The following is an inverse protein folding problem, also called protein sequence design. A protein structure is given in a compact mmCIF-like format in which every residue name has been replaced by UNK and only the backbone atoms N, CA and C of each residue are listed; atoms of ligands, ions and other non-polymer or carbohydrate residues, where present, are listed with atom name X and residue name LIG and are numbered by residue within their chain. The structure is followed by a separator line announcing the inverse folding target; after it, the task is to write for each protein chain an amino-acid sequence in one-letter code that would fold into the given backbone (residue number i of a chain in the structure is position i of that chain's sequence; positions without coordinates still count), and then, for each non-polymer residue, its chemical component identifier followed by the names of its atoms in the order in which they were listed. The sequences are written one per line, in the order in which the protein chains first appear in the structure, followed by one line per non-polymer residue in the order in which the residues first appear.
data_IF_200831821817
#
_entry.id   IF_200831821817
#
_cell.length_a   1.000
_cell.length_b   1.000
_cell.length_c   1.000
_cell.angle_alpha   90.00
_cell.angle_beta   90.00
_cell.angle_gamma   90.00
#
_symmetry.space_group_name_H-M   'P 1'
#
loop_
_entity.id
_entity.type
_entity.pdbx_description
1 polymer ?
#
# COMPACT_ATOMS: atom_id res chain seq x y z
N UNK A 1 2.41 -8.53 -26.04
CA UNK A 1 1.98 -8.25 -24.62
C UNK A 1 1.23 -9.25 -24.60
N UNK A 2 1.28 -10.19 -22.78
CA UNK A 2 1.28 -11.28 -22.25
C UNK A 2 0.10 -10.79 -21.10
N UNK A 3 -0.65 -11.41 -21.81
CA UNK A 3 -2.15 -11.82 -21.60
C UNK A 3 -1.76 -12.38 -20.26
N UNK A 4 -2.16 -12.41 -18.63
CA UNK A 4 -2.30 -13.14 -17.78
C UNK A 4 -4.08 -13.72 -17.95
N UNK A 5 -4.19 -14.80 -18.12
CA UNK A 5 -5.24 -15.39 -17.77
C UNK A 5 -4.96 -16.31 -16.70
N UNK A 6 -5.74 -15.43 -15.72
CA UNK A 6 -5.54 -16.05 -14.45
C UNK A 6 -6.70 -16.63 -13.92
N UNK A 7 -6.51 -18.62 -14.10
CA UNK A 7 -7.77 -19.25 -13.79
C UNK A 7 -8.09 -19.31 -12.60
N UNK A 8 -9.25 -19.29 -12.28
CA UNK A 8 -10.13 -18.72 -10.81
C UNK A 8 -9.33 -19.45 -9.67
N UNK A 9 -8.40 -18.96 -8.73
CA UNK A 9 -8.34 -19.55 -7.54
C UNK A 9 -9.51 -19.87 -7.04
N UNK A 10 -10.07 -21.16 -6.73
CA UNK A 10 -10.43 -21.34 -5.62
C UNK A 10 -9.45 -20.11 -4.35
N UNK A 11 -10.41 -19.17 -3.70
CA UNK A 11 -9.58 -18.73 -2.56
C UNK A 11 -9.91 -19.63 -1.18
N UNK A 12 -8.72 -19.91 -0.95
CA UNK A 12 -8.82 -20.24 0.12
C UNK A 12 -8.05 -19.19 1.00
N UNK A 13 -9.15 -19.75 2.76
CA UNK A 13 -9.10 -18.51 3.56
C UNK A 13 -7.55 -18.49 3.67
N UNK A 14 -7.05 -17.30 3.27
CA UNK A 14 -5.69 -16.93 4.05
C UNK A 14 -5.63 -16.92 5.49
N UNK A 15 -4.33 -17.61 5.67
CA UNK A 15 -3.73 -18.24 6.82
C UNK A 15 -3.70 -16.91 7.73
N UNK A 16 -3.82 -16.77 8.60
CA UNK A 16 -3.95 -15.73 9.77
C UNK A 16 -2.75 -16.02 10.41
N UNK A 17 -1.66 -14.57 10.21
CA UNK A 17 -0.55 -14.40 10.65
C UNK A 17 -0.53 -13.29 11.97
N UNK A 18 0.33 -14.37 13.16
CA UNK A 18 0.40 -13.46 14.34
C UNK A 18 1.47 -12.37 13.81
N UNK A 19 1.35 -11.38 14.73
CA UNK A 19 1.95 -10.14 14.62
C UNK A 19 1.86 -9.06 15.99
N UNK A 20 3.28 -9.21 16.32
CA UNK A 20 3.68 -7.89 17.26
C UNK A 20 2.55 -6.67 17.27
N UNK A 21 2.59 -5.67 18.07
CA UNK A 21 1.70 -4.52 17.92
C UNK A 21 3.34 -3.93 17.28
N UNK A 22 4.53 -3.91 17.08
CA UNK A 22 5.54 -2.90 16.76
C UNK A 22 5.55 -3.96 14.88
N UNK A 23 5.43 -5.13 15.38
CA UNK A 23 5.38 -5.70 13.48
C UNK A 23 4.64 -5.50 12.83
N UNK A 24 3.38 -5.53 13.20
CA UNK A 24 2.01 -4.66 12.74
C UNK A 24 2.30 -2.86 11.76
N UNK A 25 2.64 -2.64 13.28
CA UNK A 25 3.52 -0.92 12.87
C UNK A 25 4.02 -0.85 11.47
N UNK A 26 5.22 -2.01 11.68
CA UNK A 26 6.11 -1.92 10.47
C UNK A 26 5.89 -2.22 9.14
N UNK A 27 4.68 -3.55 9.08
CA UNK A 27 3.79 -3.90 7.73
C UNK A 27 2.99 -2.82 7.81
N UNK A 28 2.33 -1.37 8.49
CA UNK A 28 1.69 -0.61 7.97
C UNK A 28 2.35 0.54 6.77
N UNK A 29 3.74 0.57 7.70
CA UNK A 29 5.00 1.81 7.37
C UNK A 29 5.07 1.43 5.58
N UNK A 30 5.53 -0.30 6.08
CA UNK A 30 6.17 -0.88 4.87
C UNK A 30 4.90 -0.43 3.12
N UNK A 31 3.32 -0.69 3.84
CA UNK A 31 2.79 -0.77 2.88
C UNK A 31 2.83 0.59 2.28
N UNK A 32 2.42 1.46 3.20
CA UNK A 32 2.23 3.24 3.04
C UNK A 32 3.48 3.15 2.02
N UNK A 33 4.60 2.88 2.24
CA UNK A 33 5.87 3.28 1.69
C UNK A 33 5.63 2.36 -0.12
N UNK A 34 5.21 1.68 -0.20
CA UNK A 34 4.99 0.90 -1.31
C UNK A 34 3.83 0.98 -2.33
N UNK A 35 2.65 1.51 -1.32
CA UNK A 35 1.54 1.79 -2.46
C UNK A 35 1.55 2.87 -2.58
N UNK A 36 2.62 3.94 -2.28
CA UNK A 36 2.36 5.15 -2.94
C UNK A 36 2.80 5.89 -4.26
N UNK A 37 2.47 6.59 -4.93
CA UNK A 37 3.52 7.36 -6.00
C UNK A 37 4.27 7.73 -5.91
N UNK A 38 5.58 6.43 -6.82
CA UNK A 38 6.92 6.73 -6.84
C UNK A 38 7.33 7.82 -7.98
N UNK A 39 7.10 8.80 -6.96
CA UNK A 39 7.68 10.27 -6.85
C UNK A 39 9.21 10.41 -8.04
N UNK A 40 9.49 10.80 -8.56
CA UNK A 40 11.22 10.90 -9.22
C UNK A 40 11.83 10.66 -8.79
N UNK A 41 12.65 10.00 -8.19
CA UNK A 41 13.80 9.55 -7.45
C UNK A 41 13.92 8.88 -5.94
N UNK A 42 12.36 8.69 -5.85
CA UNK A 42 12.10 8.12 -4.69
C UNK A 42 12.03 6.45 -4.37
N UNK A 43 11.92 6.09 -5.76
CA UNK A 43 11.51 5.06 -5.24
C UNK A 43 12.99 3.93 -4.71
N UNK A 44 14.19 3.75 -4.74
CA UNK A 44 15.03 3.16 -4.72
C UNK A 44 15.30 3.29 -2.97
N UNK A 45 14.99 4.40 -2.89
CA UNK A 45 15.12 4.92 -1.16
C UNK A 45 14.03 4.03 -0.19
N UNK A 46 12.84 4.49 -0.88
CA UNK A 46 11.18 3.55 -0.32
C UNK A 46 12.02 2.28 -0.46
N UNK A 47 12.38 1.83 -1.21
CA UNK A 47 12.68 0.35 -1.15
C UNK A 47 13.83 -0.17 -0.66
N UNK A 48 14.53 0.52 -0.16
CA UNK A 48 15.93 0.01 0.56
C UNK A 48 15.31 0.34 1.98
N UNK A 49 14.39 1.23 2.28
CA UNK A 49 13.98 1.65 4.04
C UNK A 49 12.98 0.14 4.15
N UNK A 50 11.96 -0.46 3.44
CA UNK A 50 11.55 -1.30 3.33
C UNK A 50 12.30 -2.76 3.89
N UNK A 51 13.51 -3.05 2.97
CA UNK A 51 14.02 -3.96 2.93
C UNK A 51 14.71 -4.02 4.02
N UNK A 52 15.50 -2.78 4.81
CA UNK A 52 16.04 -2.68 5.82
C UNK A 52 15.03 -3.37 7.63
N UNK A 53 13.97 -3.19 7.13
CA UNK A 53 12.95 -3.96 8.45
C UNK A 53 12.29 -5.27 8.07
N UNK A 54 12.77 -5.97 6.42
CA UNK A 54 12.41 -6.85 6.69
C UNK A 54 12.81 -8.62 7.84
N UNK A 55 14.09 -8.52 8.32
CA UNK A 55 14.58 -9.17 8.97
C UNK A 55 13.76 -9.40 10.74
N UNK A 56 12.72 -7.85 11.05
CA UNK A 56 12.14 -8.02 12.07
C UNK A 56 10.66 -8.61 11.81
N UNK A 57 10.08 -9.19 10.75
CA UNK A 57 8.91 -9.78 10.02
C UNK A 57 8.86 -11.34 10.11
N UNK A 58 7.60 -11.82 10.74
CA UNK A 58 7.44 -12.93 10.39
C UNK A 58 7.83 -13.19 8.52
N UNK A 59 8.48 -14.66 8.69
CA UNK A 59 8.66 -14.48 7.12
C UNK A 59 7.83 -15.25 6.25
N UNK A 60 6.64 -15.66 6.33
CA UNK A 60 5.59 -15.52 5.69
C UNK A 60 4.82 -13.82 5.11
N UNK A 61 5.49 -13.20 5.64
CA UNK A 61 5.04 -11.71 5.84
C UNK A 61 6.32 -11.27 4.94
N UNK A 62 7.55 -11.35 5.74
CA UNK A 62 8.94 -10.89 4.57
C UNK A 62 8.86 -11.60 3.09
N UNK A 63 8.75 -12.88 2.66
CA UNK A 63 8.74 -13.16 1.67
C UNK A 63 7.61 -12.38 0.40
N UNK A 64 6.73 -11.68 0.47
CA UNK A 64 5.57 -11.01 -0.30
C UNK A 64 6.05 -9.92 -0.31
N UNK A 65 6.74 -9.32 0.98
CA UNK A 65 7.31 -7.89 0.89
C UNK A 65 8.96 -7.62 -0.42
N UNK A 66 9.38 -8.46 0.14
CA UNK A 66 10.73 -9.30 -0.84
C UNK A 66 10.18 -9.38 -2.57
N UNK A 67 9.24 -10.01 -2.87
CA UNK A 67 8.95 -10.59 -3.89
C UNK A 67 8.40 -8.86 -4.75
N UNK A 68 7.56 -8.14 -4.19
CA UNK A 68 7.16 -6.96 -4.72
C UNK A 68 8.92 -6.03 -5.04
N UNK A 69 9.40 -5.98 -3.47
CA UNK A 69 10.39 -5.24 -3.73
C UNK A 69 11.32 -5.75 -5.11
N UNK A 70 11.65 -6.82 -5.52
CA UNK A 70 11.99 -7.42 -6.32
C UNK A 70 11.66 -7.27 -7.96
N UNK A 71 10.48 -7.19 -7.76
CA UNK A 71 9.38 -6.82 -9.04
C UNK A 71 9.95 -5.55 -9.92
N UNK A 72 9.63 -4.67 -8.43
CA UNK A 72 9.56 -3.17 -8.62
C UNK A 72 11.06 -2.96 -9.20
N UNK A 73 12.13 -3.29 -8.75
CA UNK A 73 13.73 -3.35 -8.77
C UNK A 73 13.38 -3.37 -10.41
N UNK A 74 13.10 -4.83 -11.09
CA UNK A 74 13.09 -5.01 -11.96
C UNK A 74 12.26 -4.45 -13.23
N UNK A 75 11.42 -3.74 -12.68
CA UNK A 75 10.44 -2.80 -14.01
C UNK A 75 11.06 -1.25 -13.76
N UNK A 76 11.20 -1.10 -12.80
CA UNK A 76 12.53 0.54 -12.48
C UNK A 76 11.06 1.06 -12.31
N UNK A 77 11.78 2.55 -11.85
CA UNK A 77 10.74 3.71 -10.95
C UNK A 77 9.63 4.15 -12.55
N UNK A 78 9.66 3.99 -13.72
CA UNK A 78 8.64 4.86 -14.69
C UNK A 78 7.82 3.44 -15.08
N UNK A 79 7.93 2.32 -14.73
CA UNK A 79 7.08 1.53 -15.10
C UNK A 79 6.27 0.95 -13.84
N UNK A 80 6.79 1.29 -12.75
CA UNK A 80 6.11 1.44 -11.39
C UNK A 80 4.77 2.79 -11.32
N UNK A 81 5.84 3.65 -11.73
CA UNK A 81 4.87 4.70 -11.72
C UNK A 81 3.51 4.31 -12.71
N UNK A 82 3.62 4.22 -14.06
CA UNK A 82 2.38 3.54 -15.21
C UNK A 82 1.79 2.74 -14.41
N UNK A 83 2.35 1.78 -13.89
CA UNK A 83 1.38 0.80 -12.90
C UNK A 83 0.32 1.25 -11.83
N UNK A 84 1.07 1.83 -10.85
CA UNK A 84 -0.08 2.39 -9.96
C UNK A 84 -1.37 3.38 -10.58
N UNK A 85 -1.05 4.44 -11.74
CA UNK A 85 -1.79 5.12 -12.65
C UNK A 85 -2.85 3.73 -12.87
N UNK A 86 -2.11 2.85 -13.57
CA UNK A 86 -3.14 1.90 -14.29
C UNK A 86 -4.13 1.10 -13.05
N UNK A 87 -3.59 0.92 -11.67
CA UNK A 87 -4.27 0.02 -10.67
C UNK A 87 -5.00 1.05 -9.91
N UNK A 88 -4.18 1.92 -9.42
CA UNK A 88 -4.97 2.85 -8.62
C UNK A 88 -5.81 4.09 -8.82
N UNK A 89 -5.50 4.29 -9.76
CA UNK A 89 -5.91 5.82 -10.64
C UNK A 89 -7.49 5.30 -11.63
N UNK A 90 -7.19 4.56 -11.96
CA UNK A 90 -8.14 4.23 -13.54
C UNK A 90 -9.05 3.07 -13.21
N UNK A 91 -9.14 2.26 -11.98
CA UNK A 91 -9.67 0.82 -11.51
C UNK A 91 -10.33 1.42 -10.59
N UNK A 92 -11.76 2.56 -10.49
CA UNK A 92 -12.68 2.88 -9.38
C UNK A 92 -12.48 1.57 -7.90
N UNK A 93 -12.32 0.74 -8.21
CA UNK A 93 -12.50 -0.30 -7.31
C UNK A 93 -11.12 -0.66 -6.20
N UNK A 94 -10.03 -0.09 -7.37
CA UNK A 94 -9.08 0.00 -6.84
C UNK A 94 -7.99 1.37 -5.68
N UNK A 95 -9.19 2.00 -5.54
CA UNK A 95 -8.86 3.49 -5.41
C UNK A 95 -8.02 3.49 -3.70
N UNK A 96 -7.21 4.01 -3.52
CA UNK A 96 -6.05 4.23 -2.44
C UNK A 96 -6.95 5.00 -1.56
N UNK A 97 -8.46 5.41 -1.82
CA UNK A 97 -8.89 6.14 -0.78
C UNK A 97 -9.78 5.68 0.28
N UNK A 98 -9.36 5.50 1.67
CA UNK A 98 -10.44 4.55 3.09
C UNK A 98 -11.56 5.47 2.82
N UNK A 99 -11.71 6.57 3.06
CA UNK A 99 -13.44 6.55 2.75
C UNK A 99 -14.32 6.45 2.03
N UNK A 100 -13.47 6.42 0.46
CA UNK A 100 -14.57 5.96 -0.51
C UNK A 100 -15.27 4.36 0.10
N UNK A 101 -14.05 3.21 0.32
CA UNK A 101 -14.66 2.07 0.50
C UNK A 101 -15.81 1.76 1.79
N UNK A 102 -15.68 3.10 2.79
CA UNK A 102 -16.48 3.60 3.99
C UNK A 102 -18.06 3.69 3.91
N UNK A 103 -17.73 4.81 2.95
CA UNK A 103 -18.98 5.79 2.92
C UNK A 103 -19.54 6.35 1.41
N UNK A 104 -18.24 5.42 0.37
CA UNK A 104 -18.33 5.61 -0.80
C UNK A 104 -18.00 6.90 -1.67
N UNK A 105 -18.32 7.40 -2.95
CA UNK A 105 -17.98 9.39 -3.20
C UNK A 105 -19.68 9.26 -3.44
N UNK A 106 -19.76 10.00 -2.08
CA UNK A 106 -21.26 10.62 -1.41
C UNK A 106 -20.97 12.16 -1.10
N UNK A 107 -21.85 12.65 -0.24
CA UNK A 107 -21.37 13.93 0.65
C UNK A 107 -21.02 13.27 1.86
N UNK A 108 -21.31 12.08 2.57
CA UNK A 108 -20.91 12.21 3.45
C UNK A 108 -19.45 12.00 3.51
N UNK A 109 -18.69 11.78 2.33
CA UNK A 109 -17.24 11.31 2.40
C UNK A 109 -16.83 12.52 2.90
N UNK A 110 -17.00 14.02 3.12
CA UNK A 110 -16.33 15.34 3.34
C UNK A 110 -16.70 15.20 4.79
N UNK A 111 -17.48 15.00 5.78
CA UNK A 111 -17.48 14.28 6.97
C UNK A 111 -16.34 13.11 7.18
N UNK A 112 -16.84 12.33 6.87
CA UNK A 112 -15.72 10.84 7.37
C UNK A 112 -14.33 11.72 7.13
N UNK A 113 -14.02 12.16 5.94
CA UNK A 113 -12.14 13.04 6.11
C UNK A 113 -11.96 13.99 6.96
N UNK A 114 -13.03 14.93 7.34
CA UNK A 114 -12.97 15.49 8.62
C UNK A 114 -12.50 14.81 9.61
N UNK A 115 -13.32 13.59 10.11
CA UNK A 115 -13.11 12.93 10.94
C UNK A 115 -12.15 12.27 11.28
N UNK A 116 -11.68 11.48 10.22
CA UNK A 116 -9.94 11.03 10.19
C UNK A 116 -8.68 12.17 10.12
N UNK A 117 -9.34 13.28 10.07
CA UNK A 117 -8.05 14.49 9.89
C UNK A 117 -7.86 15.27 11.37
N UNK A 118 -9.46 14.76 12.05
CA UNK A 118 -9.64 15.28 12.98
C UNK A 118 -8.59 14.05 14.31
N UNK A 119 -8.84 13.21 13.88
CA UNK A 119 -7.82 11.60 14.74
C UNK A 119 -6.48 11.81 14.75
N UNK A 120 -6.05 11.91 13.42
CA UNK A 120 -5.16 12.41 13.33
C UNK A 120 -4.07 13.68 13.89
N UNK A 121 -5.14 14.52 14.02
CA UNK A 121 -4.28 15.85 14.61
C UNK A 121 -4.40 15.28 16.31
N UNK A 122 -5.79 14.48 16.82
CA UNK A 122 -5.76 14.34 18.20
C UNK A 122 -4.07 12.90 18.43
N UNK A 123 -3.72 12.23 17.44
CA UNK A 123 -2.49 11.65 17.73
C UNK A 123 -1.28 12.36 17.52
N UNK A 124 -1.65 13.86 17.30
CA UNK A 124 -0.13 14.72 17.13
C UNK A 124 0.51 14.68 15.77
N UNK A 125 -0.47 14.21 14.47
CA UNK A 125 0.31 14.12 13.14
C UNK A 125 -0.74 15.33 12.30
N UNK A 126 -0.38 15.78 11.29
CA UNK A 126 -0.82 16.65 9.99
C UNK A 126 -0.79 15.87 9.24
N UNK A 127 -1.93 16.23 8.13
CA UNK A 127 -2.12 15.64 6.70
C UNK A 127 -1.16 16.33 6.01
N UNK A 128 -0.25 16.03 5.03
CA UNK A 128 0.57 16.84 4.10
C UNK A 128 -0.38 17.90 3.18
N UNK A 129 -0.16 18.93 2.99
CA UNK A 129 -0.68 19.95 1.76
C UNK A 129 -0.21 19.17 0.45
N UNK A 130 -1.51 18.79 -0.11
CA UNK A 130 -1.21 18.44 -1.58
C UNK A 130 -0.40 19.39 -2.38
#
# INVERSE_FOLDING_TARGET
MVSFVRAPRVLEKPAEVQLTPSQRATVHMAASLLLDYPAEGTLETRLNAVEAELATLPAEVAVLLEEFIAQARRRGERAMAEHYVEIFDRRRRCCLYLTYYTVGDTRHRGAALLAFKQALAAAGYEMAAD
#
